data_IF_311335045372
#
_entry.id   IF_311335045372
#
_cell.length_a   1.000
_cell.length_b   1.000
_cell.length_c   1.000
_cell.angle_alpha   90.00
_cell.angle_beta   90.00
_cell.angle_gamma   90.00
#
_symmetry.space_group_name_H-M   'P 1'
#
loop_
_entity.id
_entity.type
_entity.pdbx_description
1 polymer ?
#
# COMPACT_ATOMS: atom_id res chain seq x y z
N UNK A 1 10.50 22.10 17.90
CA UNK A 1 11.26 21.39 17.96
C UNK A 1 11.16 20.03 18.30
N UNK A 2 11.29 19.39 17.23
CA UNK A 2 11.27 17.78 17.14
C UNK A 2 12.74 16.99 17.63
N UNK A 3 12.76 16.58 18.86
CA UNK A 3 14.20 15.92 19.97
C UNK A 3 13.46 14.57 20.15
N UNK A 4 14.34 13.61 19.34
CA UNK A 4 14.23 12.25 19.45
C UNK A 4 15.46 11.76 20.34
N UNK A 5 15.63 11.24 21.48
CA UNK A 5 15.96 10.50 22.34
C UNK A 5 16.77 9.03 22.51
N UNK A 6 17.23 8.70 21.79
CA UNK A 6 17.71 7.33 22.16
C UNK A 6 18.67 6.73 23.33
N UNK A 7 18.28 6.25 24.00
CA UNK A 7 18.91 5.62 24.83
C UNK A 7 19.75 4.56 24.49
N UNK A 8 21.20 4.50 24.71
CA UNK A 8 21.98 3.53 23.62
C UNK A 8 22.71 3.21 25.51
N UNK A 9 22.34 2.06 26.07
CA UNK A 9 23.24 1.18 27.02
C UNK A 9 24.44 1.13 26.73
N UNK A 10 25.41 1.18 28.17
CA UNK A 10 26.45 1.46 27.98
C UNK A 10 27.25 -0.10 27.46
N UNK A 11 28.22 -0.62 26.54
CA UNK A 11 28.39 -1.53 25.78
C UNK A 11 30.27 -1.11 25.86
N UNK A 12 30.47 -2.59 26.37
CA UNK A 12 32.09 -2.37 25.59
C UNK A 12 32.89 -2.90 23.67
N UNK A 13 31.57 -3.28 23.47
CA UNK A 13 31.70 -3.65 22.23
C UNK A 13 31.00 -2.65 21.50
N UNK A 14 31.36 -2.82 19.72
CA UNK A 14 30.61 -2.18 18.71
C UNK A 14 29.19 -3.02 18.94
N UNK A 15 28.23 -1.59 18.89
CA UNK A 15 26.56 -2.16 19.20
C UNK A 15 26.37 -1.54 17.92
N UNK A 16 25.23 -2.05 16.99
CA UNK A 16 24.19 -1.47 16.25
C UNK A 16 22.89 -1.15 16.53
N UNK A 17 22.83 0.30 16.84
CA UNK A 17 21.45 1.23 17.23
C UNK A 17 20.47 1.47 16.56
N UNK A 18 19.57 1.61 16.51
CA UNK A 18 18.78 2.01 15.72
C UNK A 18 17.57 2.67 16.61
N UNK A 19 17.09 4.17 16.35
CA UNK A 19 16.43 4.92 16.74
C UNK A 19 15.25 5.56 15.61
N UNK A 20 14.40 5.68 15.67
CA UNK A 20 13.19 6.49 14.65
C UNK A 20 12.88 7.65 15.24
N UNK A 21 13.09 8.64 14.71
CA UNK A 21 12.31 9.94 15.14
C UNK A 21 11.64 10.69 14.18
N UNK A 22 10.36 11.17 14.44
CA UNK A 22 9.03 11.77 13.33
C UNK A 22 9.55 13.50 14.08
N UNK A 23 10.04 13.93 12.71
CA UNK A 23 10.30 15.63 12.98
C UNK A 23 8.60 16.45 12.18
N UNK A 24 8.18 16.69 13.28
CA UNK A 24 6.94 17.25 12.54
C UNK A 24 7.09 19.12 13.44
N UNK A 25 7.17 19.56 12.15
CA UNK A 25 7.17 20.72 12.11
C UNK A 25 6.33 21.66 11.25
N UNK A 26 5.21 22.37 11.91
CA UNK A 26 3.91 23.06 11.47
C UNK A 26 4.59 23.96 10.86
N UNK A 27 5.44 24.14 10.22
CA UNK A 27 5.99 25.51 9.58
C UNK A 27 7.33 25.44 8.69
N UNK A 28 7.36 24.01 7.65
CA UNK A 28 8.35 23.62 6.85
C UNK A 28 7.87 24.88 5.64
N UNK A 29 9.24 25.34 5.99
CA UNK A 29 9.38 26.60 4.75
C UNK A 29 10.54 25.78 3.89
N UNK A 30 9.67 25.82 2.78
CA UNK A 30 10.64 25.19 1.19
C UNK A 30 11.56 25.74 0.56
N UNK A 31 12.19 26.89 0.92
CA UNK A 31 13.08 27.57 0.90
C UNK A 31 13.88 27.83 2.39
N UNK A 32 14.34 26.93 2.84
CA UNK A 32 15.35 26.97 4.07
C UNK A 32 15.67 25.46 3.94
N UNK A 33 17.25 25.32 4.33
CA UNK A 33 17.53 24.11 4.09
C UNK A 33 17.54 23.67 5.17
N UNK A 34 17.19 22.50 5.73
CA UNK A 34 17.23 21.67 6.89
C UNK A 34 18.55 21.06 7.27
N UNK A 35 19.22 21.88 8.25
CA UNK A 35 20.49 21.52 9.82
C UNK A 35 19.57 20.23 10.61
N UNK A 36 20.49 18.74 10.70
CA UNK A 36 19.83 18.43 11.50
C UNK A 36 21.48 18.15 12.72
N UNK A 37 20.96 18.65 13.97
CA UNK A 37 22.13 18.43 14.32
C UNK A 37 22.07 17.05 15.28
N UNK A 38 22.62 16.60 15.44
CA UNK A 38 22.99 15.37 16.38
C UNK A 38 23.87 15.43 17.60
N UNK A 39 23.03 15.41 18.34
CA UNK A 39 23.80 15.87 19.69
C UNK A 39 24.24 14.07 20.45
N UNK A 40 25.19 13.76 20.88
CA UNK A 40 25.43 12.69 21.72
C UNK A 40 25.98 13.18 23.34
N UNK A 41 24.88 13.08 24.41
CA UNK A 41 25.21 13.63 25.52
C UNK A 41 25.62 12.41 26.58
N UNK A 42 26.55 12.45 27.51
CA UNK A 42 26.40 10.80 28.67
C UNK A 42 25.22 11.95 29.15
N UNK A 43 24.40 11.78 29.77
CA UNK A 43 23.29 12.50 30.42
C UNK A 43 23.63 11.36 32.12
N UNK A 44 23.38 12.01 33.02
CA UNK A 44 24.32 11.50 34.75
C UNK A 44 22.98 10.23 35.24
N UNK A 45 23.79 9.17 34.07
CA UNK A 45 22.78 7.31 34.70
C UNK A 45 23.81 7.52 35.68
N UNK A 46 23.12 6.77 37.00
CA UNK A 46 23.92 6.32 38.18
C UNK A 46 25.15 5.49 37.81
N UNK A 47 26.10 6.13 38.12
CA UNK A 47 27.43 5.18 37.61
C UNK A 47 28.56 6.12 36.72
N UNK A 48 27.74 6.95 35.97
CA UNK A 48 28.31 7.80 34.85
C UNK A 48 29.23 8.56 35.36
N UNK A 49 30.48 8.85 34.83
CA UNK A 49 31.59 9.33 34.86
C UNK A 49 32.08 10.59 34.01
N UNK A 50 32.41 11.99 34.30
CA UNK A 50 33.26 12.44 33.02
C UNK A 50 34.39 11.95 32.65
N UNK A 51 34.84 10.80 32.63
CA UNK A 51 35.58 10.22 31.89
C UNK A 51 35.39 8.98 30.95
N UNK A 52 33.92 8.90 30.85
CA UNK A 52 33.18 8.75 30.02
C UNK A 52 33.46 8.51 28.65
N UNK A 53 33.53 8.27 27.86
CA UNK A 53 33.61 8.19 26.25
C UNK A 53 32.43 7.17 25.64
N UNK A 54 32.13 7.88 24.67
CA UNK A 54 30.82 7.35 23.65
C UNK A 54 31.73 7.70 22.11
N UNK A 55 32.39 6.62 21.36
CA UNK A 55 32.49 6.61 20.31
C UNK A 55 31.74 6.03 19.08
N UNK A 56 31.26 7.08 18.29
CA UNK A 56 30.28 6.98 16.89
C UNK A 56 30.66 6.59 16.19
N UNK A 57 30.35 5.55 15.49
CA UNK A 57 30.70 4.81 13.54
C UNK A 57 29.87 5.45 12.72
N UNK A 58 29.74 5.12 11.70
CA UNK A 58 28.61 4.96 10.58
C UNK A 58 27.16 6.00 10.70
N UNK A 59 26.57 7.24 11.34
CA UNK A 59 25.80 8.01 11.50
C UNK A 59 24.98 8.08 9.95
N UNK A 60 23.86 7.15 10.03
CA UNK A 60 22.75 7.12 8.84
C UNK A 60 21.96 7.67 9.18
N UNK A 61 20.74 8.61 8.29
CA UNK A 61 19.97 8.42 8.06
C UNK A 61 19.08 7.40 7.46
N UNK A 62 17.81 6.86 7.19
CA UNK A 62 17.25 5.88 6.67
C UNK A 62 16.22 6.24 6.16
N UNK A 63 15.75 6.26 5.33
CA UNK A 63 14.42 7.13 4.39
C UNK A 63 13.86 5.89 4.59
N UNK A 64 12.47 5.45 4.59
CA UNK A 64 11.75 4.11 4.31
C UNK A 64 11.14 4.48 3.12
N UNK A 65 11.03 3.72 2.42
CA UNK A 65 10.47 3.34 1.15
C UNK A 65 9.33 2.20 1.23
N UNK A 66 9.21 1.81 1.99
CA UNK A 66 8.17 1.01 2.63
C UNK A 66 6.80 0.96 2.53
N UNK A 67 5.98 0.04 2.49
CA UNK A 67 4.62 0.44 3.38
C UNK A 67 4.30 -0.55 4.76
N UNK A 68 3.61 0.12 6.12
CA UNK A 68 3.90 -0.13 7.09
C UNK A 68 2.29 -1.05 7.22
N UNK A 69 1.41 -1.10 6.10
CA UNK A 69 -0.11 -1.72 6.29
C UNK A 69 -0.08 -1.40 4.53
N UNK A 70 -0.97 -2.84 3.85
CA UNK A 70 -2.57 -2.39 2.92
C UNK A 70 -3.29 -3.38 3.80
N UNK A 71 -4.47 -2.44 3.68
CA UNK A 71 -6.04 -3.00 4.28
C UNK A 71 -6.63 -2.82 3.18
N UNK A 72 -7.92 -3.79 3.40
CA UNK A 72 -8.80 -4.07 3.01
C UNK A 72 -10.27 -4.23 3.34
N UNK A 73 -11.47 -3.17 3.27
CA UNK A 73 -12.51 -3.17 4.34
C UNK A 73 -11.89 -3.30 5.75
N UNK A 74 -10.49 -2.17 5.85
CA UNK A 74 -10.38 -2.01 7.24
C UNK A 74 -9.79 -2.76 8.02
N UNK A 75 -9.49 -4.09 7.42
CA UNK A 75 -8.59 -5.25 7.72
C UNK A 75 -7.11 -4.99 7.13
N UNK A 76 -5.72 -5.63 7.90
CA UNK A 76 -4.99 -5.57 7.00
C UNK A 76 -4.93 -6.91 6.62
N UNK A 77 -4.50 -6.76 5.05
CA UNK A 77 -4.59 -7.71 4.40
C UNK A 77 -3.63 -9.26 5.05
N UNK A 78 -4.07 -10.63 4.43
CA UNK A 78 -3.55 -11.27 4.91
C UNK A 78 -1.78 -11.68 4.50
N UNK A 79 -0.97 -12.46 5.52
CA UNK A 79 0.51 -12.58 5.21
C UNK A 79 0.94 -11.14 4.48
N UNK A 80 0.41 -9.86 4.81
CA UNK A 80 1.35 -8.93 4.79
C UNK A 80 2.28 -8.57 5.57
N UNK A 81 3.60 -8.19 4.89
CA UNK A 81 5.24 -7.87 5.21
C UNK A 81 5.73 -6.69 4.42
N UNK A 82 6.00 -5.60 5.06
CA UNK A 82 6.89 -4.80 3.92
C UNK A 82 7.64 -4.91 3.60
N UNK A 83 8.87 -6.47 3.45
CA UNK A 83 10.05 -6.71 2.46
C UNK A 83 8.60 -7.23 1.23
N UNK A 84 7.67 -8.15 1.44
CA UNK A 84 6.88 -8.76 0.26
C UNK A 84 5.69 -7.34 -0.77
N UNK A 85 6.60 -7.79 -2.35
CA UNK A 85 6.19 -6.53 -2.68
C UNK A 85 4.31 -7.39 -4.26
N UNK A 86 4.62 -8.17 -3.75
CA UNK A 86 2.92 -9.10 -4.26
C UNK A 86 2.21 -9.74 -3.11
N UNK A 87 0.95 -9.57 -3.04
CA UNK A 87 -0.34 -10.19 -2.37
C UNK A 87 -1.38 -10.17 -3.52
N UNK A 88 -2.08 -11.18 -3.56
CA UNK A 88 -3.55 -11.38 -3.87
C UNK A 88 -4.48 -11.12 -2.94
N UNK A 89 -5.53 -10.59 -3.06
CA UNK A 89 -7.21 -10.31 -2.48
C UNK A 89 -8.60 -11.17 -3.01
N UNK A 90 -8.80 -12.04 -2.25
CA UNK A 90 -9.97 -12.92 -3.30
C UNK A 90 -11.60 -12.19 -3.28
N UNK A 91 -10.91 -10.68 -3.56
CA UNK A 91 -12.37 -10.22 -3.63
C UNK A 91 -12.34 -9.42 -4.77
N UNK A 92 -13.55 -8.49 -5.18
CA UNK A 92 -13.76 -8.13 -6.76
C UNK A 92 -13.06 -6.59 -6.40
N UNK A 93 -11.98 -5.80 -7.67
CA UNK A 93 -11.72 -4.75 -7.98
C UNK A 93 -12.40 -3.70 -8.21
N UNK A 94 -13.55 -3.74 -8.01
CA UNK A 94 -14.93 -2.82 -7.82
C UNK A 94 -14.97 -2.02 -6.28
N UNK A 95 -14.86 -3.09 -5.76
CA UNK A 95 -14.69 -2.91 -3.89
C UNK A 95 -13.34 -2.15 -3.87
N UNK A 96 -12.58 -2.58 -4.65
CA UNK A 96 -11.11 -1.60 -3.68
C UNK A 96 -10.53 -0.32 -4.02
N UNK A 97 -11.81 0.60 -4.62
CA UNK A 97 -11.46 2.04 -4.71
C UNK A 97 -12.47 2.87 -3.63
N UNK A 98 -12.65 1.76 -2.83
CA UNK A 98 -13.97 2.29 -1.54
C UNK A 98 -12.78 1.80 -0.13
N UNK A 99 -12.82 0.68 -0.25
CA UNK A 99 -12.47 0.04 0.82
C UNK A 99 -10.99 -0.44 0.95
N UNK A 100 -10.01 0.27 0.01
CA UNK A 100 -8.61 -0.54 0.12
C UNK A 100 -7.76 0.98 0.49
N UNK A 101 -7.13 0.54 1.19
CA UNK A 101 -6.16 1.45 1.80
C UNK A 101 -4.88 1.40 2.11
N UNK A 102 -3.70 2.01 2.18
CA UNK A 102 -2.04 2.15 2.19
C UNK A 102 -1.75 3.13 3.33
N UNK A 103 -0.64 2.59 4.14
CA UNK A 103 -0.06 3.29 4.93
C UNK A 103 1.57 3.11 4.93
N UNK A 104 2.10 4.11 4.31
CA UNK A 104 3.64 4.08 4.56
C UNK A 104 4.10 3.91 5.69
N UNK A 105 5.43 3.03 5.71
CA UNK A 105 6.02 3.59 6.99
C UNK A 105 7.13 4.20 7.41
N UNK A 106 7.65 5.40 6.63
CA UNK A 106 8.51 6.58 6.56
C UNK A 106 7.47 8.06 6.83
N UNK A 107 7.87 8.62 7.88
CA UNK A 107 7.23 10.28 7.83
C UNK A 107 7.91 10.72 6.52
N UNK A 108 7.07 11.57 5.73
CA UNK A 108 6.87 12.21 4.37
C UNK A 108 6.97 11.44 3.12
N UNK A 109 6.78 9.84 3.33
CA UNK A 109 7.11 8.98 2.11
C UNK A 109 6.15 9.33 1.25
N UNK A 110 6.27 9.86 -0.04
CA UNK A 110 4.82 9.70 -0.67
C UNK A 110 4.45 8.57 -1.63
N UNK A 111 2.98 8.62 -1.56
CA UNK A 111 2.37 6.99 -2.17
C UNK A 111 1.74 7.30 -3.67
N UNK A 112 1.74 6.97 -4.39
CA UNK A 112 0.82 6.49 -5.33
C UNK A 112 0.11 5.53 -5.90
N UNK A 113 -1.13 5.28 -6.40
CA UNK A 113 -1.63 4.17 -6.16
C UNK A 113 -3.04 4.27 -7.84
N UNK A 114 -2.33 3.27 -8.64
CA UNK A 114 -2.94 3.19 -10.00
C UNK A 114 -3.61 1.42 -9.60
N UNK A 115 -4.99 2.06 -10.01
CA UNK A 115 -5.83 0.54 -9.93
C UNK A 115 -6.13 0.78 -11.66
N UNK A 116 -6.19 -0.60 -12.02
CA UNK A 116 -6.72 -1.14 -13.47
C UNK A 116 -7.77 -2.42 -13.34
N UNK A 117 -8.90 -1.96 -13.49
CA UNK A 117 -10.12 -2.42 -13.31
C UNK A 117 -9.99 -3.79 -14.43
N UNK A 118 -9.63 -3.40 -15.65
CA UNK A 118 -9.49 -4.35 -16.71
C UNK A 118 -8.51 -5.87 -16.44
N UNK A 119 -7.74 -5.31 -15.54
CA UNK A 119 -6.61 -6.62 -14.99
C UNK A 119 -6.81 -7.22 -13.86
N UNK A 120 -7.32 -6.35 -13.06
CA UNK A 120 -8.07 -6.55 -11.47
C UNK A 120 -6.43 -6.16 -10.75
N UNK A 121 -6.02 -5.53 -11.27
CA UNK A 121 -4.49 -5.25 -10.58
C UNK A 121 -4.39 -3.68 -10.02
N UNK A 122 -4.04 -3.63 -9.09
CA UNK A 122 -3.74 -1.96 -7.97
C UNK A 122 -1.91 -2.22 -7.67
N UNK A 123 -1.54 -1.27 -8.37
CA UNK A 123 -0.16 -0.67 -8.44
C UNK A 123 0.51 0.82 -7.55
N UNK A 124 1.07 -0.07 -6.85
CA UNK A 124 1.24 1.08 -5.24
C UNK A 124 2.73 1.46 -5.63
N UNK A 125 2.92 2.20 -5.71
CA UNK A 125 4.70 3.18 -5.64
C UNK A 125 4.65 3.70 -4.29
N UNK A 126 5.90 3.90 -3.81
CA UNK A 126 6.40 4.02 -2.74
C UNK A 126 7.70 4.80 -2.80
N UNK A 127 7.55 5.90 -2.53
CA UNK A 127 9.05 6.52 -2.32
C UNK A 127 9.75 7.26 -0.99
N UNK A 128 10.48 7.29 -0.82
CA UNK A 128 11.55 7.82 0.40
C UNK A 128 11.46 9.19 0.41
N UNK A 129 11.32 10.11 1.30
CA UNK A 129 11.08 11.41 1.41
C UNK A 129 12.90 11.92 0.85
N UNK A 130 13.50 11.30 0.44
CA UNK A 130 14.81 11.62 -0.04
C UNK A 130 15.00 10.84 -1.54
N UNK A 131 13.72 10.84 -1.98
CA UNK A 131 13.52 10.54 -3.67
C UNK A 131 14.40 11.36 -4.77
N UNK A 132 14.37 12.93 -4.20
CA UNK A 132 15.02 13.96 -5.23
C UNK A 132 16.47 13.77 -5.45
N UNK A 133 17.02 13.71 -4.19
CA UNK A 133 18.27 13.25 -3.86
C UNK A 133 18.88 11.50 -4.17
N UNK A 134 17.69 10.85 -3.74
CA UNK A 134 18.06 9.70 -4.72
C UNK A 134 16.76 8.72 -5.24
N UNK A 135 16.90 8.80 -6.37
CA UNK A 135 15.62 8.24 -7.06
C UNK A 135 15.60 7.07 -7.25
N UNK A 136 16.39 5.84 -7.21
CA UNK A 136 16.39 4.88 -6.61
C UNK A 136 15.80 4.38 -4.95
N UNK A 137 15.12 5.06 -4.31
CA UNK A 137 14.64 4.76 -3.07
C UNK A 137 13.40 4.94 -3.00
N UNK A 138 12.79 3.98 -4.03
CA UNK A 138 11.72 3.40 -4.24
C UNK A 138 11.66 2.21 -4.30
N UNK A 139 9.85 1.70 -4.06
CA UNK A 139 9.25 0.35 -4.14
C UNK A 139 8.40 0.45 -4.79
N UNK A 140 7.76 -0.47 -5.29
CA UNK A 140 6.62 -0.94 -6.09
C UNK A 140 6.09 -2.01 -5.96
N UNK A 141 4.73 -2.19 -4.98
CA UNK A 141 3.91 -3.00 -4.18
C UNK A 141 2.93 -3.40 -5.78
N UNK A 142 2.41 -4.84 -6.18
CA UNK A 142 1.64 -5.13 -6.86
C UNK A 142 0.38 -5.70 -5.82
N UNK A 143 -0.90 -5.42 -5.82
CA UNK A 143 -2.24 -6.46 -5.45
C UNK A 143 -3.15 -6.88 -6.74
N UNK A 144 -3.35 -7.85 -6.45
CA UNK A 144 -4.24 -8.57 -7.46
C UNK A 144 -5.15 -9.27 -6.91
N UNK A 145 -6.75 -8.35 -7.84
CA UNK A 145 -7.56 -8.73 -7.18
C UNK A 145 -8.61 -9.59 -7.72
N UNK A 146 -9.64 -10.16 -7.95
CA UNK A 146 -10.64 -10.63 -8.74
C UNK A 146 -10.89 -9.55 -9.59
N UNK A 147 -10.81 -10.18 -11.12
CA UNK A 147 -11.55 -9.25 -12.15
C UNK A 147 -12.45 -9.07 -11.92
N UNK A 148 -13.24 -7.67 -12.02
CA UNK A 148 -14.72 -7.72 -11.72
C UNK A 148 -15.41 -8.31 -13.31
N UNK A 149 -16.26 -9.62 -12.19
CA UNK A 149 -17.68 -10.30 -13.52
C UNK A 149 -18.99 -9.35 -13.73
N UNK A 150 -18.88 -8.17 -13.36
CA UNK A 150 -19.95 -7.09 -13.80
C UNK A 150 -20.23 -7.03 -15.40
N UNK A 151 -19.28 -7.65 -15.88
CA UNK A 151 -19.08 -7.82 -17.42
C UNK A 151 -20.63 -8.58 -17.69
N UNK A 152 -21.08 -8.00 -19.07
CA UNK A 152 -22.28 -8.60 -19.44
C UNK A 152 -21.60 -10.13 -20.42
N UNK A 153 -22.02 -11.53 -19.05
CA UNK A 153 -21.42 -12.77 -20.03
C UNK A 153 -21.82 -13.05 -21.27
N UNK A 154 -20.93 -13.18 -22.31
CA UNK A 154 -21.44 -13.43 -23.55
C UNK A 154 -21.83 -14.45 -23.79
N UNK A 155 -23.14 -15.26 -23.91
CA UNK A 155 -23.11 -16.77 -24.69
C UNK A 155 -24.12 -16.87 -26.06
N UNK A 156 -23.48 -18.30 -26.39
CA UNK A 156 -24.20 -18.23 -28.10
C UNK A 156 -25.57 -18.65 -27.89
N UNK A 157 -26.49 -17.98 -29.32
CA UNK A 157 -27.87 -18.50 -28.79
C UNK A 157 -27.83 -19.92 -28.77
N UNK A 158 -27.09 -20.97 -29.29
CA UNK A 158 -27.62 -22.50 -28.90
C UNK A 158 -27.44 -22.82 -27.39
N UNK A 159 -26.65 -21.97 -26.40
CA UNK A 159 -26.82 -22.38 -25.17
C UNK A 159 -27.99 -21.74 -24.14
N UNK A 160 -28.00 -20.64 -24.77
CA UNK A 160 -29.54 -19.58 -24.40
C UNK A 160 -30.40 -20.39 -24.31
N UNK A 161 -31.03 -21.23 -25.13
CA UNK A 161 -32.12 -21.90 -25.64
C UNK A 161 -32.34 -23.19 -24.47
N UNK A 162 -31.65 -23.69 -23.59
CA UNK A 162 -32.09 -24.47 -22.92
C UNK A 162 -31.95 -24.02 -21.08
N UNK A 163 -32.01 -22.56 -21.16
CA UNK A 163 -31.76 -21.55 -19.69
C UNK A 163 -33.33 -20.85 -19.95
N UNK A 164 -33.50 -20.73 -18.70
CA UNK A 164 -35.14 -19.50 -18.76
C UNK A 164 -34.70 -18.08 -19.09
N UNK A 165 -35.12 -17.57 -20.16
CA UNK A 165 -34.78 -16.49 -21.10
C UNK A 165 -36.02 -15.50 -20.62
N UNK A 166 -35.17 -14.34 -20.40
CA UNK A 166 -36.18 -12.61 -20.01
C UNK A 166 -35.56 -12.03 -21.08
N UNK A 167 -36.61 -11.04 -21.53
CA UNK A 167 -36.32 -9.50 -21.94
C UNK A 167 -35.92 -8.79 -20.85
N UNK A 168 -35.38 -7.77 -20.77
CA UNK A 168 -34.97 -6.49 -19.78
C UNK A 168 -35.98 -6.49 -19.16
N UNK A 169 -37.54 -6.29 -19.89
CA UNK A 169 -38.97 -5.73 -19.40
C UNK A 169 -39.09 -7.45 -18.37
N UNK A 170 -39.00 -7.73 -18.91
CA UNK A 170 -39.32 -9.38 -17.68
C UNK A 170 -40.20 -10.14 -18.48
N UNK A 171 -40.37 -9.92 -19.69
CA UNK A 171 -41.09 -10.88 -20.56
C UNK A 171 -40.61 -12.29 -21.12
N UNK A 172 -40.51 -13.47 -20.36
CA UNK A 172 -40.14 -14.81 -21.08
C UNK A 172 -40.19 -15.35 -22.46
N UNK A 173 -38.56 -15.23 -23.05
CA UNK A 173 -38.76 -15.99 -24.57
C UNK A 173 -38.54 -17.24 -24.58
N UNK A 174 -39.68 -17.67 -25.17
CA UNK A 174 -39.55 -19.46 -25.70
C UNK A 174 -38.80 -19.66 -26.83
N UNK A 175 -38.37 -20.12 -26.75
CA UNK A 175 -37.42 -20.80 -27.94
C UNK A 175 -35.66 -20.05 -28.18
N UNK A 176 -35.40 -20.06 -29.59
CA UNK A 176 -34.09 -19.66 -29.25
C UNK A 176 -34.12 -17.99 -29.12
N UNK A 177 -33.34 -17.55 -28.03
CA UNK A 177 -33.55 -15.60 -28.40
C UNK A 177 -32.54 -15.35 -29.55
N UNK A 178 -32.96 -13.89 -30.20
CA UNK A 178 -32.38 -13.34 -31.35
C UNK A 178 -30.94 -12.57 -30.59
N UNK A 179 -29.97 -12.25 -31.43
CA UNK A 179 -29.01 -11.74 -30.81
C UNK A 179 -29.42 -10.13 -30.04
N UNK A 180 -28.85 -10.30 -28.82
CA UNK A 180 -29.65 -9.05 -27.98
C UNK A 180 -29.33 -9.05 -26.58
N UNK A 181 -29.90 -8.56 -25.77
CA UNK A 181 -29.23 -8.18 -23.92
C UNK A 181 -30.78 -8.90 -23.32
N UNK A 182 -30.53 -9.69 -22.72
CA UNK A 182 -31.31 -10.51 -21.71
C UNK A 182 -30.95 -10.52 -20.60
N UNK A 183 -31.94 -11.32 -19.61
CA UNK A 183 -31.82 -11.55 -18.10
C UNK A 183 -32.07 -13.39 -18.62
N UNK A 184 -30.81 -14.17 -18.47
CA UNK A 184 -31.01 -15.70 -18.59
C UNK A 184 -30.65 -16.14 -17.04
N UNK A 185 -31.37 -16.83 -16.73
CA UNK A 185 -31.02 -17.37 -14.86
C UNK A 185 -30.64 -16.66 -13.89
N UNK A 186 -31.35 -15.35 -14.32
CA UNK A 186 -31.34 -14.59 -13.27
C UNK A 186 -29.70 -13.65 -13.02
N UNK A 187 -29.44 -13.30 -14.44
CA UNK A 187 -28.16 -13.02 -15.16
C UNK A 187 -27.86 -12.32 -16.30
N UNK A 188 -28.10 -10.76 -15.97
CA UNK A 188 -27.91 -10.16 -17.82
C UNK A 188 -27.04 -10.25 -18.69
N UNK A 189 -27.23 -10.82 -19.48
CA UNK A 189 -26.28 -11.63 -20.68
C UNK A 189 -26.29 -10.54 -22.39
N UNK A 190 -25.73 -10.95 -23.24
CA UNK A 190 -25.44 -10.44 -24.18
C UNK A 190 -25.27 -12.33 -25.05
N UNK A 191 -26.40 -12.10 -25.90
CA UNK A 191 -26.69 -13.59 -26.65
C UNK A 191 -26.27 -12.81 -28.50
N UNK A 192 -25.25 -13.06 -28.99
CA UNK A 192 -24.89 -13.39 -30.31
C UNK A 192 -25.36 -13.96 -31.30
#
# INVERSE_FOLDING_TARGET
DASAFVLIPPTEEWTKFTGEFKYESNTIDADVDHYYLVSATTNPVPGASKDDKLDLDELRFIYYNTLADISFNGKTIEGFDPNKFEYAIDEDIEDAEYLFDIKPAGFGASTYTEINHETGIITIYVAGNNIEEDPSNKNIYTVKFKKSTTGINTISADKAANHKVYTLNGVRVNGKPAAGIYIIDGKKMTVK
#
